data_IF_218715254532
#
_entry.id   IF_218715254532
#
_cell.length_a   1.000
_cell.length_b   1.000
_cell.length_c   1.000
_cell.angle_alpha   90.00
_cell.angle_beta   90.00
_cell.angle_gamma   90.00
#
_symmetry.space_group_name_H-M   'P 1'
#
loop_
_entity.id
_entity.type
_entity.pdbx_description
1 polymer ?
#
# COMPACT_ATOMS: atom_id res chain seq x y z
N UNK A 1 -22.38 -17.44 -42.69
CA UNK A 1 -21.24 -17.48 -41.85
C UNK A 1 -21.24 -16.13 -41.20
N UNK A 2 -21.12 -16.89 -40.00
CA UNK A 2 -21.20 -15.65 -39.18
C UNK A 2 -19.87 -15.24 -38.35
N UNK A 3 -20.00 -13.54 -38.48
CA UNK A 3 -19.19 -12.83 -37.87
C UNK A 3 -18.68 -13.27 -36.75
N UNK A 4 -17.54 -12.58 -36.64
CA UNK A 4 -16.07 -13.24 -35.46
C UNK A 4 -15.94 -11.63 -35.25
N UNK A 5 -17.26 -11.27 -33.83
CA UNK A 5 -17.09 -10.99 -32.88
C UNK A 5 -15.78 -10.41 -32.41
N UNK A 6 -15.49 -9.49 -32.62
CA UNK A 6 -13.98 -8.65 -31.99
C UNK A 6 -14.04 -9.12 -29.62
N UNK A 7 -13.33 -9.88 -29.24
CA UNK A 7 -13.10 -10.61 -28.25
C UNK A 7 -12.00 -9.33 -27.86
N UNK A 8 -11.73 -9.24 -26.36
CA UNK A 8 -10.63 -8.03 -26.71
C UNK A 8 -9.49 -8.79 -26.28
N UNK A 9 -8.85 -7.56 -27.06
CA UNK A 9 -7.37 -7.98 -27.59
C UNK A 9 -6.69 -7.97 -26.33
N UNK A 10 -5.81 -9.12 -26.75
CA UNK A 10 -4.75 -9.42 -25.28
C UNK A 10 -3.92 -8.82 -25.62
N UNK A 11 -2.94 -8.38 -25.02
CA UNK A 11 -2.02 -7.21 -25.01
C UNK A 11 -0.57 -8.07 -25.32
N UNK A 12 -0.32 -9.47 -25.38
CA UNK A 12 0.76 -9.88 -25.53
C UNK A 12 0.31 -10.91 -26.78
N UNK A 13 -0.86 -10.63 -27.70
CA UNK A 13 -0.32 -11.58 -29.28
C UNK A 13 1.03 -11.38 -30.05
N UNK A 14 2.05 -11.58 -28.94
CA UNK A 14 3.43 -11.14 -29.74
C UNK A 14 4.11 -12.62 -30.81
N UNK A 15 4.01 -12.03 -31.84
CA UNK A 15 4.43 -12.89 -32.87
C UNK A 15 5.93 -13.66 -32.60
N UNK A 16 6.90 -13.86 -31.47
CA UNK A 16 8.38 -14.26 -31.71
C UNK A 16 8.23 -15.06 -30.29
N UNK A 17 6.79 -16.17 -30.50
CA UNK A 17 6.98 -17.34 -30.23
C UNK A 17 7.64 -18.47 -30.51
N UNK A 18 8.67 -19.00 -31.42
CA UNK A 18 9.19 -19.40 -32.31
C UNK A 18 8.95 -21.01 -31.40
N UNK A 19 8.39 -21.84 -32.57
CA UNK A 19 8.19 -23.19 -31.78
C UNK A 19 9.47 -23.94 -31.22
N UNK A 20 10.43 -23.53 -31.40
CA UNK A 20 11.54 -24.42 -30.59
C UNK A 20 11.71 -24.56 -29.70
N UNK A 21 11.35 -24.19 -28.62
CA UNK A 21 10.93 -24.43 -27.14
C UNK A 21 9.69 -23.65 -26.77
N UNK A 22 8.87 -25.32 -25.90
CA UNK A 22 8.33 -25.72 -25.25
C UNK A 22 7.57 -24.68 -24.10
N UNK A 23 7.63 -23.16 -24.14
CA UNK A 23 6.93 -22.29 -23.29
C UNK A 23 6.13 -21.73 -22.62
N UNK A 24 4.77 -22.41 -23.59
CA UNK A 24 3.47 -22.09 -23.41
C UNK A 24 2.90 -21.67 -22.35
N UNK A 25 3.23 -22.38 -21.47
CA UNK A 25 2.71 -21.81 -19.59
C UNK A 25 3.68 -21.51 -18.96
N UNK A 26 4.93 -22.08 -18.67
CA UNK A 26 5.96 -21.42 -17.86
C UNK A 26 6.63 -20.38 -18.26
N UNK A 27 6.63 -19.45 -19.15
CA UNK A 27 6.64 -18.29 -19.63
C UNK A 27 5.72 -17.12 -19.32
N UNK A 28 4.53 -17.36 -19.58
CA UNK A 28 3.23 -16.91 -18.60
C UNK A 28 3.34 -16.81 -17.41
N UNK A 29 3.46 -17.75 -16.25
CA UNK A 29 3.47 -18.12 -15.06
C UNK A 29 4.57 -16.86 -14.91
N UNK A 30 6.19 -16.93 -15.09
CA UNK A 30 7.12 -16.09 -14.70
C UNK A 30 6.70 -14.66 -14.90
N UNK A 31 6.03 -14.21 -15.94
CA UNK A 31 5.78 -12.81 -16.22
C UNK A 31 4.65 -12.48 -15.18
N UNK A 32 3.82 -13.31 -14.98
CA UNK A 32 2.63 -12.80 -14.05
C UNK A 32 3.07 -12.70 -12.30
N UNK A 33 4.03 -14.08 -12.38
CA UNK A 33 4.69 -14.06 -10.89
C UNK A 33 5.41 -12.93 -10.32
N UNK A 34 6.57 -12.52 -11.82
CA UNK A 34 7.45 -11.41 -11.45
C UNK A 34 6.72 -9.69 -11.68
N UNK A 35 5.77 -9.87 -12.63
CA UNK A 35 5.32 -8.20 -12.27
C UNK A 35 4.12 -8.12 -11.50
N UNK A 36 3.48 -9.07 -11.21
CA UNK A 36 2.46 -8.77 -10.26
C UNK A 36 2.77 -8.30 -8.57
N UNK A 37 3.73 -9.25 -8.48
CA UNK A 37 4.26 -9.16 -6.93
C UNK A 37 5.37 -7.96 -7.00
N UNK A 38 5.58 -8.05 -7.90
CA UNK A 38 6.91 -6.32 -7.86
C UNK A 38 6.03 -5.01 -7.59
N UNK A 39 4.62 -4.98 -8.72
CA UNK A 39 3.70 -4.13 -8.76
C UNK A 39 2.74 -4.10 -7.37
N UNK A 40 2.16 -5.63 -6.43
CA UNK A 40 1.65 -5.35 -5.70
C UNK A 40 2.97 -5.23 -4.06
N UNK A 41 3.78 -5.69 -4.41
CA UNK A 41 5.30 -5.10 -3.27
C UNK A 41 5.08 -3.74 -3.39
N UNK A 42 5.41 -2.97 -4.09
CA UNK A 42 5.62 -1.08 -5.00
C UNK A 42 4.04 -0.89 -4.07
N UNK A 43 3.26 -1.01 -4.17
CA UNK A 43 1.95 -0.77 -3.43
C UNK A 43 1.49 -0.51 -2.07
N UNK A 44 2.30 -1.95 -1.96
CA UNK A 44 2.40 -2.03 -0.26
C UNK A 44 3.89 -1.26 0.32
N UNK A 45 4.94 -1.04 -0.08
CA UNK A 45 5.31 -0.22 0.28
C UNK A 45 4.94 1.45 0.08
N UNK A 46 4.56 1.90 -0.74
CA UNK A 46 4.10 2.86 -0.39
C UNK A 46 3.18 3.27 0.03
N UNK A 47 2.33 2.34 0.91
CA UNK A 47 1.35 2.59 1.34
C UNK A 47 1.97 2.33 3.04
N UNK A 48 2.98 1.70 3.61
CA UNK A 48 3.23 1.44 4.61
C UNK A 48 4.38 2.89 4.53
N UNK A 49 5.10 3.46 3.65
CA UNK A 49 5.48 4.74 3.73
C UNK A 49 4.47 5.70 4.06
N UNK A 50 3.31 5.69 3.84
CA UNK A 50 2.50 6.84 4.11
C UNK A 50 2.00 6.68 5.37
N UNK A 51 1.69 5.68 5.84
CA UNK A 51 1.26 5.29 7.43
C UNK A 51 3.06 5.53 8.51
N UNK A 52 4.10 5.35 7.92
CA UNK A 52 5.37 6.15 8.84
C UNK A 52 5.27 7.18 8.74
N UNK A 53 5.27 7.95 7.77
CA UNK A 53 5.05 9.68 7.56
C UNK A 53 3.46 10.01 8.25
N UNK A 54 2.71 9.49 8.55
CA UNK A 54 1.47 9.97 9.22
C UNK A 54 1.88 9.66 10.76
N UNK A 55 2.68 9.34 10.92
CA UNK A 55 2.55 8.63 12.63
C UNK A 55 4.22 9.41 12.95
N UNK A 56 4.88 9.72 12.06
CA UNK A 56 5.68 10.80 11.75
C UNK A 56 5.15 12.28 12.83
N UNK A 57 4.52 13.01 11.76
CA UNK A 57 3.15 13.45 12.26
C UNK A 57 2.50 13.99 13.23
N UNK A 58 2.46 13.04 13.59
CA UNK A 58 0.91 12.66 14.87
C UNK A 58 1.91 12.76 15.80
N UNK A 59 3.56 12.34 16.10
CA UNK A 59 4.50 12.23 16.80
C UNK A 59 4.58 13.54 17.35
N UNK A 60 4.91 14.44 16.36
CA UNK A 60 5.71 16.25 16.15
C UNK A 60 3.89 16.54 16.98
N UNK A 61 3.03 16.56 16.56
CA UNK A 61 1.85 17.49 16.78
C UNK A 61 1.33 16.68 18.28
N UNK A 62 1.69 15.98 18.62
CA UNK A 62 1.39 15.16 20.18
C UNK A 62 2.71 15.91 21.08
N UNK A 63 3.68 15.78 20.55
CA UNK A 63 5.14 17.27 21.46
C UNK A 63 4.64 18.35 21.24
N UNK A 64 4.04 18.95 20.62
CA UNK A 64 3.97 19.93 20.73
C UNK A 64 2.26 20.24 21.50
N UNK A 65 1.13 19.73 21.46
CA UNK A 65 0.23 19.61 22.34
C UNK A 65 0.52 20.06 23.92
N UNK A 66 1.54 18.76 24.28
CA UNK A 66 2.27 18.65 25.58
C UNK A 66 2.84 19.68 25.69
N UNK A 67 3.70 20.54 25.14
CA UNK A 67 4.39 21.46 25.17
C UNK A 67 3.55 23.13 25.20
N UNK A 68 2.57 23.47 24.44
CA UNK A 68 1.88 24.09 24.41
C UNK A 68 0.44 24.81 24.94
N UNK A 69 -0.64 23.50 24.84
CA UNK A 69 -1.65 23.13 25.10
C UNK A 69 -1.84 21.40 26.13
N UNK A 70 -1.59 21.29 27.04
CA UNK A 70 -1.78 20.02 27.38
C UNK A 70 -2.77 19.93 28.30
N UNK A 71 -3.51 20.83 28.07
CA UNK A 71 -4.84 20.83 28.76
C UNK A 71 -5.95 20.22 27.84
N UNK A 72 -5.59 19.93 26.73
CA UNK A 72 -6.61 19.35 25.53
C UNK A 72 -6.55 17.72 25.75
N UNK A 73 -5.11 17.31 26.53
CA UNK A 73 -5.33 15.61 26.68
C UNK A 73 -4.68 15.04 27.79
N UNK A 74 -5.01 16.52 28.84
CA UNK A 74 -4.65 15.92 30.44
C UNK A 74 -5.57 16.05 31.60
N UNK A 75 -5.63 14.75 31.68
CA UNK A 75 -6.95 14.25 32.53
C UNK A 75 -7.32 15.46 33.19
N UNK A 76 -6.00 15.86 34.17
CA UNK A 76 -6.20 16.72 35.31
C UNK A 76 -6.51 18.25 34.89
N UNK A 77 -6.41 18.65 33.60
CA UNK A 77 -6.84 19.61 32.99
C UNK A 77 -8.45 19.34 32.04
N UNK A 78 -8.87 19.00 32.56
CA UNK A 78 -9.89 18.28 32.16
C UNK A 78 -10.03 17.89 30.42
N UNK A 79 -8.87 17.21 30.10
CA UNK A 79 -8.84 17.01 28.65
C UNK A 79 -9.11 15.55 28.07
N UNK A 80 -9.15 15.35 26.80
CA UNK A 80 -9.42 13.59 26.90
C UNK A 80 -8.36 13.14 27.01
N UNK A 81 -8.00 12.26 28.13
CA UNK A 81 -6.95 11.50 28.40
C UNK A 81 -6.96 10.16 27.29
N UNK A 82 -8.64 9.59 26.85
CA UNK A 82 -8.76 8.41 26.10
C UNK A 82 -8.34 9.03 24.91
N UNK A 83 -8.04 9.95 24.10
CA UNK A 83 -7.55 10.22 23.15
C UNK A 83 -6.10 10.60 23.14
N UNK A 84 -5.44 10.73 23.86
CA UNK A 84 -4.09 10.49 24.56
C UNK A 84 -3.58 9.31 24.59
N UNK A 85 -4.03 8.38 25.07
CA UNK A 85 -3.83 6.51 25.41
C UNK A 85 -4.06 6.34 23.55
N UNK A 86 -4.64 6.68 23.13
CA UNK A 86 -4.90 6.03 21.67
C UNK A 86 -3.82 6.50 20.97
N UNK A 87 -3.33 7.42 21.15
CA UNK A 87 -1.90 8.38 19.83
C UNK A 87 -1.43 7.48 20.70
N UNK A 88 -1.01 7.01 22.01
CA UNK A 88 0.18 6.82 22.78
C UNK A 88 0.18 5.57 22.01
N UNK A 89 -0.72 4.14 22.07
CA UNK A 89 -0.82 3.30 21.05
C UNK A 89 -0.34 3.20 19.53
N UNK A 90 -0.91 4.30 19.02
CA UNK A 90 -0.12 4.24 17.74
C UNK A 90 1.30 4.51 17.48
N UNK A 91 1.87 5.76 18.29
CA UNK A 91 2.96 5.91 18.16
C UNK A 91 4.52 4.73 18.82
N UNK A 92 3.43 3.91 19.96
CA UNK A 92 4.42 3.16 20.67
C UNK A 92 3.79 1.50 20.45
N UNK A 93 3.56 0.73 19.35
CA UNK A 93 2.95 -0.14 19.26
C UNK A 93 3.43 -1.56 19.58
#
# INVERSE_FOLDING_TARGET
MTDKSEGPTNPYGHEDCDDICGCGDKCKISAWDNGYAAGFKAGLDEEIAKVERLRFVLKELHALVWGEAPSLLCEDSGGDALLDCKILEVLEP
#
